data_IF_284009609676
#
_entry.id   IF_284009609676
#
_cell.length_a   1.000
_cell.length_b   1.000
_cell.length_c   1.000
_cell.angle_alpha   90.00
_cell.angle_beta   90.00
_cell.angle_gamma   90.00
#
_symmetry.space_group_name_H-M   'P 1'
#
loop_
_entity.id
_entity.type
_entity.pdbx_description
1 polymer ?
#
# COMPACT_ATOMS: atom_id res chain seq x y z
N UNK A 1 -10.90 0.20 12.39
CA UNK A 1 -9.82 1.01 11.09
C UNK A 1 -10.67 0.30 9.92
N UNK A 2 -10.69 1.54 8.83
CA UNK A 2 -11.68 1.06 7.44
C UNK A 2 -10.40 0.56 6.49
N UNK A 3 -11.26 -1.15 6.15
CA UNK A 3 -10.28 -1.92 5.48
C UNK A 3 -10.89 -1.88 4.10
N UNK A 4 -10.66 -2.12 2.96
CA UNK A 4 -11.02 -2.50 1.88
C UNK A 4 -10.25 -4.11 1.28
N UNK A 5 -11.29 -4.99 0.88
CA UNK A 5 -10.72 -6.08 -0.07
C UNK A 5 -10.81 -6.20 -1.36
N UNK A 6 -9.63 -6.28 -1.79
CA UNK A 6 -10.33 -6.44 -3.81
C UNK A 6 -9.33 -7.72 -4.37
N UNK A 7 -9.81 -8.53 -5.07
CA UNK A 7 -9.56 -9.28 -5.83
C UNK A 7 -8.97 -9.35 -7.35
N UNK A 8 -7.78 -8.94 -7.58
CA UNK A 8 -7.00 -8.60 -8.92
C UNK A 8 -7.52 -9.69 -9.78
N UNK A 9 -8.00 -9.13 -11.30
CA UNK A 9 -8.41 -10.04 -12.48
C UNK A 9 -7.20 -11.06 -13.18
N UNK A 10 -6.20 -10.52 -12.72
CA UNK A 10 -4.81 -10.97 -13.30
C UNK A 10 -3.91 -10.96 -12.00
N UNK A 11 -2.37 -11.65 -12.85
CA UNK A 11 -1.14 -11.64 -11.92
C UNK A 11 -1.10 -9.98 -11.82
N UNK A 12 -0.61 -9.80 -10.64
CA UNK A 12 -0.76 -8.75 -9.93
C UNK A 12 0.58 -8.51 -8.78
N UNK A 13 2.07 -7.73 -8.98
CA UNK A 13 2.45 -7.08 -8.12
C UNK A 13 2.06 -6.12 -7.37
N UNK A 14 2.13 -5.70 -6.35
CA UNK A 14 1.70 -4.73 -5.65
C UNK A 14 2.84 -4.21 -5.38
N UNK A 15 3.58 -4.76 -4.97
CA UNK A 15 5.33 -3.94 -4.74
C UNK A 15 5.57 -2.80 -5.71
N UNK A 16 5.89 -4.09 -7.42
CA UNK A 16 6.06 -3.07 -7.76
C UNK A 16 4.86 -1.88 -8.29
N UNK A 17 3.90 -2.05 -8.40
CA UNK A 17 2.47 -1.35 -8.74
C UNK A 17 1.94 -0.22 -8.01
N UNK A 18 2.97 -0.48 -6.92
CA UNK A 18 3.16 1.07 -5.82
C UNK A 18 3.83 1.91 -5.63
N UNK A 19 5.08 1.20 -6.11
CA UNK A 19 6.74 1.84 -6.36
C UNK A 19 6.81 3.31 -6.84
N UNK A 20 5.95 3.89 -7.60
CA UNK A 20 5.60 5.23 -8.33
C UNK A 20 5.32 6.28 -7.38
N UNK A 21 4.98 5.76 -6.15
CA UNK A 21 4.57 6.94 -5.26
C UNK A 21 5.76 6.88 -4.46
N UNK A 22 6.59 6.12 -4.49
CA UNK A 22 7.62 6.18 -3.38
C UNK A 22 8.29 7.85 -4.13
N UNK A 23 8.79 8.95 -3.31
CA UNK A 23 9.68 10.00 -3.75
C UNK A 23 11.10 9.63 -3.45
N UNK A 24 12.23 8.46 -3.46
CA UNK A 24 13.33 8.15 -3.02
C UNK A 24 13.52 7.40 -2.31
N UNK A 25 14.87 6.99 -2.10
CA UNK A 25 15.23 6.26 -1.17
C UNK A 25 14.76 6.38 0.23
N UNK A 26 15.31 7.31 0.76
CA UNK A 26 14.80 7.97 2.22
C UNK A 26 13.56 8.34 1.89
N UNK A 27 12.40 8.56 1.47
CA UNK A 27 11.20 8.50 2.06
C UNK A 27 10.36 8.08 3.01
N UNK A 28 10.52 8.93 4.43
CA UNK A 28 9.94 9.40 5.52
C UNK A 28 8.05 8.80 5.18
N UNK A 29 7.81 8.96 4.20
CA UNK A 29 6.34 8.94 4.06
C UNK A 29 5.71 7.44 3.47
N UNK A 30 6.99 6.66 3.61
CA UNK A 30 7.00 4.81 2.50
C UNK A 30 7.62 4.20 3.34
N UNK A 31 7.08 3.04 3.60
CA UNK A 31 7.69 1.97 4.17
C UNK A 31 7.38 0.42 3.27
N UNK A 32 8.23 -0.59 3.45
CA UNK A 32 7.65 -2.00 3.21
C UNK A 32 8.13 -2.71 4.63
N UNK A 33 7.61 -3.13 4.94
CA UNK A 33 7.84 -3.88 6.42
C UNK A 33 8.13 -5.15 5.56
N UNK A 34 8.42 -6.43 7.07
CA UNK A 34 8.64 -7.64 6.49
C UNK A 34 8.17 -8.64 5.62
N UNK A 35 6.91 -8.40 6.78
CA UNK A 35 5.42 -9.57 6.04
C UNK A 35 5.53 -8.50 4.34
N UNK A 36 6.06 -7.82 3.97
CA UNK A 36 5.77 -7.29 2.35
C UNK A 36 4.72 -6.54 2.32
N UNK A 37 4.36 -6.17 3.75
CA UNK A 37 3.02 -4.97 3.44
C UNK A 37 3.76 -3.49 2.82
N UNK A 38 3.36 -2.51 2.08
CA UNK A 38 3.39 -1.20 2.06
C UNK A 38 2.85 -0.05 2.77
N UNK A 39 3.22 0.50 3.60
CA UNK A 39 3.11 1.46 4.21
C UNK A 39 3.22 2.96 3.60
N UNK A 40 2.41 3.43 3.55
CA UNK A 40 2.38 5.07 2.96
C UNK A 40 1.12 5.50 3.51
N UNK A 41 1.82 7.38 4.21
CA UNK A 41 1.21 8.33 4.27
C UNK A 41 0.73 9.25 3.40
N UNK A 42 -0.91 9.57 3.31
CA UNK A 42 -1.37 10.81 2.44
C UNK A 42 -2.20 11.59 2.49
N UNK A 43 -2.48 12.56 2.15
CA UNK A 43 -4.01 13.50 2.54
C UNK A 43 -5.04 13.39 1.77
N UNK A 44 -5.81 12.98 2.36
CA UNK A 44 -7.58 13.13 1.54
C UNK A 44 -7.78 14.38 2.07
N UNK A 45 -9.38 14.63 2.08
CA UNK A 45 -10.57 15.71 2.20
C UNK A 45 -10.52 15.84 3.36
N UNK A 46 -10.47 14.22 4.03
CA UNK A 46 -11.17 14.34 4.98
C UNK A 46 -9.73 14.44 6.37
N UNK A 47 -8.18 14.58 6.19
CA UNK A 47 -7.38 14.74 6.74
C UNK A 47 -6.65 13.81 6.35
N UNK A 48 -4.82 13.69 6.67
CA UNK A 48 -4.18 12.53 6.53
C UNK A 48 -4.59 11.57 6.92
N UNK A 49 -4.16 10.51 6.57
CA UNK A 49 -3.85 9.14 6.66
C UNK A 49 -2.74 8.06 6.58
N UNK A 50 -2.61 7.20 7.30
CA UNK A 50 -2.01 6.01 7.14
C UNK A 50 -2.21 4.83 6.13
N UNK A 51 -1.98 4.60 5.17
CA UNK A 51 -3.01 3.35 4.32
C UNK A 51 -1.68 2.18 4.53
N UNK A 52 -2.22 1.16 4.73
CA UNK A 52 -1.22 0.28 4.72
C UNK A 52 -2.14 -0.73 3.59
N UNK A 53 -1.14 -0.96 2.44
CA UNK A 53 -1.47 -2.33 1.20
C UNK A 53 -0.72 -3.69 1.95
N UNK A 54 -1.23 -4.90 1.55
CA UNK A 54 -1.18 -5.87 2.32
C UNK A 54 -1.44 -7.12 1.11
N UNK A 55 -0.89 -8.07 0.86
CA UNK A 55 -1.21 -9.26 -0.32
C UNK A 55 -1.74 -10.83 0.78
N UNK A 56 -3.02 -11.35 0.73
CA UNK A 56 -3.18 -12.96 1.23
C UNK A 56 -4.08 -13.22 0.61
N UNK A 57 -3.33 -14.75 0.19
CA UNK A 57 -3.76 -15.56 -0.50
C UNK A 57 -4.67 -15.05 -2.18
N UNK A 58 -3.68 -14.02 -2.54
CA UNK A 58 -3.88 -13.25 -3.78
C UNK A 58 -4.78 -12.44 -3.77
N UNK A 59 -5.56 -11.87 -2.81
CA UNK A 59 -5.99 -10.95 -2.33
C UNK A 59 -5.16 -9.38 -1.96
N UNK A 60 -5.87 -8.52 -2.19
CA UNK A 60 -5.75 -7.11 -1.43
C UNK A 60 -6.18 -6.44 -0.76
N UNK A 61 -5.47 -6.15 0.38
CA UNK A 61 -6.06 -5.12 1.67
C UNK A 61 -5.58 -4.20 1.66
N UNK A 62 -6.68 -2.87 2.00
CA UNK A 62 -5.81 -1.82 2.17
C UNK A 62 -7.47 -0.79 2.59
#
# INVERSE_FOLDING_TARGET
MKERRWEPGGPLDVGLALQPHRRGGGDPTWCRSGDGAVWRTSRTPDGPCTLRVSVEGGSVHG
#
